data_IF_457108266479
#
_entry.id   IF_457108266479
#
_cell.length_a   1.000
_cell.length_b   1.000
_cell.length_c   1.000
_cell.angle_alpha   90.00
_cell.angle_beta   90.00
_cell.angle_gamma   90.00
#
_symmetry.space_group_name_H-M   'P 1'
#
loop_
_entity.id
_entity.type
_entity.pdbx_description
1 polymer ?
#
# COMPACT_ATOMS: atom_id res chain seq x y z
N UNK A 1 8.20 -9.96 6.98
CA UNK A 1 6.54 -9.24 7.20
C UNK A 1 6.69 -8.14 6.54
N UNK A 2 5.95 -6.98 5.89
CA UNK A 2 6.19 -5.88 5.10
C UNK A 2 5.16 -4.56 5.93
N UNK A 3 5.67 -3.54 6.43
CA UNK A 3 5.41 -2.43 6.97
C UNK A 3 5.05 -1.49 5.92
N UNK A 4 4.08 -1.05 5.61
CA UNK A 4 3.98 0.47 4.63
C UNK A 4 3.90 1.59 5.29
N UNK A 5 4.12 2.29 5.04
CA UNK A 5 3.94 4.04 5.71
C UNK A 5 3.15 4.96 4.61
N UNK A 6 2.62 5.68 4.40
CA UNK A 6 1.84 6.86 3.79
C UNK A 6 1.84 7.62 4.54
N UNK A 7 2.35 8.66 3.79
CA UNK A 7 1.91 10.26 3.79
C UNK A 7 1.98 11.09 2.93
N UNK A 8 0.88 12.11 3.10
CA UNK A 8 0.81 13.25 1.90
C UNK A 8 2.37 14.31 2.00
N UNK A 9 2.09 14.64 0.61
CA UNK A 9 3.34 15.38 0.27
C UNK A 9 3.15 16.74 1.07
N UNK A 10 2.12 17.16 1.73
CA UNK A 10 1.44 18.42 2.50
C UNK A 10 1.90 18.14 3.76
N UNK A 11 2.49 16.89 4.01
CA UNK A 11 2.46 16.15 5.54
C UNK A 11 2.00 16.48 6.53
N UNK A 12 0.62 15.80 6.13
CA UNK A 12 -0.64 15.50 6.60
C UNK A 12 -0.67 13.88 6.75
N UNK A 13 -1.13 13.20 7.86
CA UNK A 13 -1.25 12.03 8.07
C UNK A 13 -2.41 11.25 7.16
N UNK A 14 -1.70 9.92 6.70
CA UNK A 14 -2.54 9.34 5.51
C UNK A 14 -3.95 8.24 6.53
N UNK A 15 -3.86 8.22 7.76
CA UNK A 15 -4.35 7.50 8.50
C UNK A 15 -6.11 7.33 7.87
N UNK A 16 -6.29 5.79 7.85
CA UNK A 16 -7.44 5.83 7.33
C UNK A 16 -7.43 5.45 5.63
N UNK A 17 -6.76 5.63 4.92
CA UNK A 17 -6.84 5.41 3.41
C UNK A 17 -6.32 4.11 3.32
N UNK A 18 -7.12 3.59 2.42
CA UNK A 18 -7.17 1.75 1.68
C UNK A 18 -5.71 1.82 0.99
N UNK A 19 -5.38 0.64 1.35
CA UNK A 19 -4.19 -0.26 0.70
C UNK A 19 -4.30 -1.00 0.16
N UNK A 20 -4.22 -1.41 -1.19
CA UNK A 20 -4.89 -2.67 -1.76
C UNK A 20 -3.46 -3.05 -2.26
N UNK A 21 -3.00 -4.27 -2.03
CA UNK A 21 -1.91 -4.97 -2.81
C UNK A 21 -2.39 -5.82 -3.42
N UNK A 22 -2.18 -5.89 -4.65
CA UNK A 22 -2.27 -6.45 -5.69
C UNK A 22 -1.41 -7.24 -6.71
N UNK A 23 -1.63 -8.46 -7.14
CA UNK A 23 -0.66 -9.12 -8.53
C UNK A 23 -0.64 -8.38 -10.08
N UNK A 24 0.08 -8.11 -10.85
CA UNK A 24 0.02 -7.61 -12.04
C UNK A 24 -0.91 -8.25 -12.66
N UNK A 25 -1.59 -9.03 -12.48
CA UNK A 25 -2.83 -9.53 -13.24
C UNK A 25 -3.84 -8.67 -12.53
N UNK A 26 -3.77 -7.29 -11.95
CA UNK A 26 -5.03 -6.92 -11.06
C UNK A 26 -5.89 -8.09 -9.88
N UNK A 27 -5.09 -8.54 -10.20
CA UNK A 27 -5.73 -10.01 -8.51
C UNK A 27 -5.90 -9.24 -7.81
N UNK A 28 -6.31 -9.02 -6.91
CA UNK A 28 -6.07 -8.75 -4.72
C UNK A 28 -5.92 -9.58 -4.23
N UNK A 29 -4.89 -9.52 -3.81
CA UNK A 29 -3.75 -10.24 -2.58
C UNK A 29 -3.74 -9.74 -1.11
N UNK A 30 -3.81 -8.55 -0.99
CA UNK A 30 -4.70 -7.77 0.42
C UNK A 30 -5.21 -6.81 -0.04
N UNK A 31 -6.12 -6.54 1.11
CA UNK A 31 -6.96 -4.92 1.13
C UNK A 31 -7.01 -4.88 2.51
N UNK A 32 -6.24 -3.67 2.78
CA UNK A 32 -6.15 -3.26 4.40
C UNK A 32 -6.46 -1.79 4.32
N UNK A 33 -6.46 -1.08 5.64
CA UNK A 33 -6.56 0.33 5.71
C UNK A 33 -5.09 0.56 6.47
N UNK A 34 -4.26 2.26 6.35
CA UNK A 34 -3.69 2.58 7.24
C UNK A 34 -4.27 3.03 8.37
N UNK A 35 -3.85 2.86 9.77
CA UNK A 35 -4.35 2.57 11.06
C UNK A 35 -3.64 3.90 11.58
N UNK A 36 -4.20 4.24 12.63
CA UNK A 36 -3.43 5.72 13.18
C UNK A 36 -2.04 6.78 13.02
N UNK A 37 -1.46 5.29 12.91
CA UNK A 37 0.46 5.47 12.88
C UNK A 37 0.29 6.19 10.88
N UNK A 38 -0.44 5.62 10.09
CA UNK A 38 -0.70 5.91 8.97
C UNK A 38 0.24 4.51 8.18
N UNK A 39 0.16 3.74 8.94
CA UNK A 39 0.86 2.11 8.57
C UNK A 39 -0.10 1.34 8.66
N UNK A 40 0.43 0.43 7.93
CA UNK A 40 -0.21 -1.21 7.58
C UNK A 40 0.73 -1.74 7.34
N UNK A 41 0.62 -3.02 8.01
CA UNK A 41 0.83 -4.62 7.98
C UNK A 41 0.69 -5.70 7.62
N UNK A 42 1.48 -6.35 6.14
CA UNK A 42 0.85 -7.20 5.83
C UNK A 42 2.02 -8.21 5.36
N UNK A 43 1.50 -9.59 5.26
CA UNK A 43 2.79 -10.50 5.30
C UNK A 43 2.65 -10.82 3.33
N UNK A 44 4.28 -10.62 3.22
CA UNK A 44 4.66 -10.69 1.67
C UNK A 44 4.06 -11.65 0.92
N UNK A 45 3.81 -10.97 -0.19
CA UNK A 45 2.66 -12.39 -0.69
C UNK A 45 3.52 -13.01 -1.46
N UNK A 46 3.95 -14.34 -1.87
CA UNK A 46 4.42 -15.24 -2.18
C UNK A 46 4.78 -15.01 -3.96
N UNK A 47 4.01 -14.37 -4.82
CA UNK A 47 3.60 -13.90 -6.34
C UNK A 47 4.20 -12.71 -6.51
N UNK A 48 4.46 -11.71 -7.34
CA UNK A 48 4.85 -10.90 -7.42
C UNK A 48 3.62 -10.00 -7.45
N UNK A 49 3.93 -8.70 -6.78
CA UNK A 49 2.22 -7.46 -6.35
C UNK A 49 3.57 -6.29 -6.29
N UNK A 50 2.18 -5.10 -6.48
CA UNK A 50 2.36 -3.78 -6.18
C UNK A 50 1.46 -3.46 -5.09
N UNK A 51 1.79 -2.39 -4.36
CA UNK A 51 1.00 -1.76 -3.16
C UNK A 51 0.52 -0.60 -4.22
N UNK A 52 -0.83 -0.20 -4.00
CA UNK A 52 -1.77 1.07 -4.02
C UNK A 52 -2.31 1.61 -3.16
N UNK A 53 -1.81 2.62 -3.09
CA UNK A 53 -2.50 3.85 -1.97
C UNK A 53 -3.78 3.90 -2.71
N UNK A 54 -4.84 4.06 -1.88
CA UNK A 54 -6.24 4.70 -3.12
C UNK A 54 -6.61 5.46 -2.67
N UNK A 55 -7.05 7.02 -3.12
CA UNK A 55 -6.96 8.24 -2.58
C UNK A 55 -8.57 8.41 -2.94
N UNK A 56 -8.66 7.53 -4.02
CA UNK A 56 -9.74 8.22 -4.65
C UNK A 56 -9.66 8.65 -6.13
N UNK A 57 -8.94 8.86 -6.89
CA UNK A 57 -8.05 9.44 -8.22
C UNK A 57 -7.03 9.34 -8.68
N UNK A 58 -7.39 9.56 -9.92
CA UNK A 58 -5.45 8.82 -10.67
C UNK A 58 -4.39 9.48 -10.16
N UNK A 59 -4.40 10.01 -8.82
CA UNK A 59 -3.20 10.04 -8.17
C UNK A 59 -2.52 9.13 -7.25
N UNK A 60 -3.37 8.05 -7.52
CA UNK A 60 -2.83 6.63 -6.87
C UNK A 60 -1.43 5.93 -6.75
N UNK A 61 -0.93 6.16 -5.71
CA UNK A 61 0.59 5.76 -5.58
C UNK A 61 0.66 4.30 -5.60
N UNK A 62 1.67 3.95 -6.97
CA UNK A 62 1.85 2.41 -6.46
C UNK A 62 3.26 2.12 -6.48
N UNK A 63 3.48 1.49 -5.56
CA UNK A 63 4.89 0.65 -5.22
C UNK A 63 4.85 -0.79 -5.60
N UNK A 64 6.51 -0.99 -6.27
CA UNK A 64 6.38 -2.21 -6.66
C UNK A 64 7.35 -2.85 -5.63
N UNK A 65 7.00 -4.15 -5.59
CA UNK A 65 7.55 -4.77 -4.83
C UNK A 65 9.09 -5.29 -4.77
N UNK A 66 9.71 -5.04 -6.10
CA UNK A 66 10.91 -4.57 -6.48
C UNK A 66 11.41 -4.06 -5.39
N UNK A 67 11.01 -2.57 -5.43
CA UNK A 67 11.17 -1.38 -4.27
C UNK A 67 11.09 -1.90 -2.65
N UNK A 68 9.92 -2.46 -2.76
CA UNK A 68 9.57 -2.80 -1.23
C UNK A 68 11.04 -3.32 -0.66
N UNK A 69 11.51 -2.75 0.36
CA UNK A 69 13.22 -3.53 1.17
C UNK A 69 12.37 -4.68 1.95
N UNK A 70 13.15 -5.73 2.62
CA UNK A 70 13.16 -6.51 3.36
C UNK A 70 13.36 -5.74 4.54
#
# INVERSE_FOLDING_TARGET
>A
MVRCVGEFSDGSDAAGMAVHVKAYDERMLFKGTLGSDSAVVFKRPAAEYFVRLEDGGEHAVEVDHTDVKP
#
